data_IF_021818003643
#
_entry.id   IF_021818003643
#
_cell.length_a   1.000
_cell.length_b   1.000
_cell.length_c   1.000
_cell.angle_alpha   90.00
_cell.angle_beta   90.00
_cell.angle_gamma   90.00
#
_symmetry.space_group_name_H-M   'P 1'
#
loop_
_entity.id
_entity.type
_entity.pdbx_description
1 polymer ?
#
# COMPACT_ATOMS: atom_id res chain seq x y z
N UNK A 1 -12.16 -3.92 0.12
CA UNK A 1 -10.78 -4.48 0.41
C UNK A 1 -11.07 -5.19 2.08
N UNK A 2 -10.27 -6.59 2.54
CA UNK A 2 -11.13 -6.96 3.27
C UNK A 2 -10.26 -6.39 4.66
N UNK A 3 -10.93 -6.04 5.79
CA UNK A 3 -10.82 -5.33 6.76
C UNK A 3 -10.21 -6.51 7.92
N UNK A 4 -9.32 -6.29 9.26
CA UNK A 4 -9.14 -7.07 10.24
C UNK A 4 -7.76 -7.49 10.93
N UNK A 5 -7.70 -8.54 11.71
CA UNK A 5 -6.26 -8.87 12.05
C UNK A 5 -6.23 -10.14 10.53
N UNK A 6 -5.00 -10.26 10.12
CA UNK A 6 -4.29 -11.11 9.48
C UNK A 6 -2.74 -11.94 9.83
N UNK A 7 -2.82 -12.83 9.23
CA UNK A 7 -1.13 -13.24 10.23
C UNK A 7 -0.03 -12.10 10.09
N UNK A 8 0.65 -11.41 11.00
CA UNK A 8 1.54 -10.87 11.14
C UNK A 8 1.24 -9.08 10.89
N UNK A 9 -0.05 -8.91 10.06
CA UNK A 9 -0.11 -7.63 10.07
C UNK A 9 -2.03 -7.25 10.15
N UNK A 10 -2.64 -6.15 10.70
CA UNK A 10 -4.06 -5.79 10.64
C UNK A 10 -4.03 -4.82 9.87
N UNK A 11 -5.15 -4.71 9.23
CA UNK A 11 -5.52 -3.50 8.07
C UNK A 11 -7.18 -3.29 9.25
N UNK A 12 -7.04 -1.77 9.16
CA UNK A 12 -8.38 -1.14 9.57
C UNK A 12 -8.39 0.26 8.44
N UNK A 13 -9.82 0.92 7.68
CA UNK A 13 -9.87 1.42 7.25
C UNK A 13 -10.74 2.98 8.08
N UNK A 14 -10.00 4.21 8.11
CA UNK A 14 -10.22 5.25 8.82
C UNK A 14 -10.44 6.49 8.08
N UNK A 15 -11.50 7.22 8.20
CA UNK A 15 -11.72 8.67 7.28
C UNK A 15 -10.72 9.46 6.99
N UNK A 16 -10.59 9.88 5.66
CA UNK A 16 -11.80 9.44 5.10
C UNK A 16 -11.37 8.40 3.43
N UNK A 17 -11.47 7.32 4.28
CA UNK A 17 -10.84 6.32 2.73
C UNK A 17 -9.25 6.30 3.24
N UNK A 18 -8.44 6.16 4.32
CA UNK A 18 -7.17 5.57 4.70
C UNK A 18 -7.04 4.14 5.19
N UNK A 19 -6.19 3.16 4.27
CA UNK A 19 -6.34 2.10 4.61
C UNK A 19 -5.23 2.12 5.43
N UNK A 20 -5.11 2.08 6.71
CA UNK A 20 -4.32 1.48 7.83
C UNK A 20 -3.42 0.20 8.26
N UNK A 21 -2.84 0.42 7.51
CA UNK A 21 -1.90 -1.60 7.11
C UNK A 21 -0.72 -1.19 8.52
N UNK A 22 -0.88 -2.13 9.63
CA UNK A 22 -0.12 -1.93 10.70
C UNK A 22 0.61 -3.39 10.66
N UNK A 23 2.12 -3.24 10.63
CA UNK A 23 2.67 -4.88 11.17
C UNK A 23 2.36 -5.33 12.98
N UNK A 24 2.19 -6.05 13.28
CA UNK A 24 1.49 -6.55 14.59
C UNK A 24 2.52 -7.76 15.08
N UNK A 25 3.80 -7.71 14.66
CA UNK A 25 4.86 -8.78 15.09
C UNK A 25 5.98 -7.95 15.96
N UNK A 26 5.57 -7.63 16.85
CA UNK A 26 6.61 -6.22 17.88
C UNK A 26 7.96 -6.76 18.25
N UNK A 27 7.60 -8.30 18.54
CA UNK A 27 8.47 -9.35 18.97
C UNK A 27 9.42 -10.05 18.52
N UNK A 28 9.32 -9.79 17.02
CA UNK A 28 10.05 -10.20 15.60
C UNK A 28 9.98 -8.35 15.01
N UNK A 29 10.18 -7.80 15.62
CA UNK A 29 10.90 -5.90 14.85
C UNK A 29 9.84 -6.17 13.42
N UNK A 30 8.67 -7.13 13.31
CA UNK A 30 7.72 -6.88 12.42
C UNK A 30 8.42 -7.82 11.08
N UNK A 31 9.49 -8.38 11.36
CA UNK A 31 9.62 -9.30 10.76
C UNK A 31 8.61 -9.71 9.36
N UNK A 32 9.03 -10.16 8.27
CA UNK A 32 8.28 -10.54 7.49
C UNK A 32 8.23 -12.26 6.91
N UNK A 33 7.41 -12.71 6.85
CA UNK A 33 7.56 -14.22 6.33
C UNK A 33 6.73 -14.03 4.83
N UNK A 34 7.02 -15.17 4.14
CA UNK A 34 6.59 -15.09 2.63
C UNK A 34 4.88 -15.83 2.83
N UNK A 35 4.70 -16.19 3.51
CA UNK A 35 3.07 -15.95 3.99
C UNK A 35 2.59 -14.79 3.97
N UNK A 36 3.24 -14.04 4.54
CA UNK A 36 2.85 -12.12 5.14
C UNK A 36 3.04 -11.81 4.03
N UNK A 37 4.08 -11.67 3.23
CA UNK A 37 4.16 -10.94 1.54
C UNK A 37 3.07 -11.46 0.84
N UNK A 38 2.28 -12.84 0.69
CA UNK A 38 1.54 -13.17 -0.30
C UNK A 38 0.28 -11.90 0.23
N UNK A 39 -0.05 -12.58 1.51
CA UNK A 39 -1.25 -11.65 2.29
C UNK A 39 -0.87 -10.00 1.69
N UNK A 40 0.00 -9.42 2.08
CA UNK A 40 0.23 -7.90 1.60
C UNK A 40 0.00 -7.81 0.40
N UNK A 41 0.04 -8.56 -0.41
CA UNK A 41 0.59 -8.21 -2.25
C UNK A 41 -1.08 -8.30 -2.48
N UNK A 42 -2.05 -9.41 -1.99
CA UNK A 42 -3.51 -9.56 -2.18
C UNK A 42 -4.40 -8.47 -1.42
N UNK A 43 -3.73 -8.11 -0.13
CA UNK A 43 -4.28 -6.37 0.87
C UNK A 43 -3.97 -5.32 -0.80
N UNK A 44 -2.93 -5.03 -0.47
CA UNK A 44 -2.88 -3.94 -2.12
C UNK A 44 -3.72 -4.03 -3.17
N UNK A 45 -3.51 -5.63 -3.95
CA UNK A 45 -4.42 -5.75 -4.98
C UNK A 45 -5.92 -5.46 -4.58
N UNK A 46 -6.43 -5.88 -3.29
CA UNK A 46 -7.82 -5.45 -3.55
C UNK A 46 -7.89 -3.75 -2.86
N UNK A 47 -7.12 -3.25 -1.97
CA UNK A 47 -6.95 -1.38 -2.22
C UNK A 47 -7.03 -1.21 -3.30
N UNK A 48 -6.76 -1.68 -4.42
CA UNK A 48 -6.54 -0.70 -5.66
C UNK A 48 -7.78 -0.79 -6.61
N UNK A 49 -8.59 -1.88 -5.97
CA UNK A 49 -9.64 -2.48 -6.34
C UNK A 49 -11.25 -1.64 -6.19
N UNK A 50 -11.08 -1.31 -4.66
CA UNK A 50 -12.22 -0.74 -3.67
C UNK A 50 -11.77 0.99 -3.67
N UNK A 51 -13.04 1.61 -3.94
CA UNK A 51 -13.38 2.60 -4.07
C UNK A 51 -13.45 3.28 -2.98
N UNK A 52 -13.62 2.49 -1.54
CA UNK A 52 -14.21 3.42 -0.12
C UNK A 52 -12.15 3.66 0.23
N UNK A 53 -11.08 3.10 -0.59
CA UNK A 53 -10.05 3.42 -0.11
C UNK A 53 -9.44 4.49 -1.21
N UNK A 54 -8.69 5.84 -0.11
CA UNK A 54 -8.25 6.43 -1.48
C UNK A 54 -6.39 6.76 -0.97
N UNK A 55 -6.02 6.78 0.66
CA UNK A 55 -4.28 6.30 0.68
C UNK A 55 -4.32 4.78 1.08
N UNK A 56 -3.18 4.81 1.12
CA UNK A 56 -2.52 3.35 2.00
C UNK A 56 -1.67 3.81 2.70
N UNK A 57 -1.66 3.59 4.47
CA UNK A 57 -0.24 3.92 5.18
C UNK A 57 0.07 2.46 5.61
N UNK A 58 1.24 2.77 5.63
CA UNK A 58 2.10 1.37 6.37
C UNK A 58 2.84 1.57 7.62
N UNK A 59 2.56 1.22 8.44
CA UNK A 59 3.07 0.91 9.85
C UNK A 59 3.63 -0.23 10.72
N UNK A 60 4.07 0.07 11.54
CA UNK A 60 4.66 -0.97 12.70
C UNK A 60 4.02 -0.89 13.72
N UNK A 61 3.96 -2.05 14.53
CA UNK A 61 3.76 -1.75 16.05
C UNK A 61 4.91 -1.92 16.83
N UNK A 62 5.09 -1.51 17.79
CA UNK A 62 6.39 -1.60 18.88
C UNK A 62 7.28 -0.46 18.66
N UNK A 63 8.44 -0.78 18.45
CA UNK A 63 9.87 -0.14 17.87
C UNK A 63 10.31 -0.40 16.65
N UNK A 64 9.75 -1.50 15.96
CA UNK A 64 10.31 -1.16 14.49
C UNK A 64 9.22 -1.41 13.55
N UNK A 65 9.18 -0.56 12.56
CA UNK A 65 8.31 -0.32 11.08
C UNK A 65 8.59 -1.93 10.57
N UNK A 66 9.66 -2.15 10.18
CA UNK A 66 10.06 -3.97 9.98
C UNK A 66 10.91 -4.01 9.46
N UNK A 67 12.05 -4.89 10.42
CA UNK A 67 13.46 -5.16 10.49
C UNK A 67 13.40 -6.16 9.10
N UNK A 68 13.20 -6.14 8.36
CA UNK A 68 13.46 -7.35 7.11
C UNK A 68 13.05 -8.71 6.83
N UNK A 69 13.31 -9.28 6.77
CA UNK A 69 12.75 -11.13 6.44
C UNK A 69 12.71 -11.59 7.77
N UNK A 70 12.25 -12.46 8.17
CA UNK A 70 12.15 -13.43 9.34
C UNK A 70 12.75 -14.25 9.45
N UNK A 71 14.28 -14.50 9.54
CA UNK A 71 15.20 -15.31 8.93
C UNK A 71 15.45 -16.81 10.68
N UNK A 72 14.37 -16.46 11.55
CA UNK A 72 14.39 -16.93 12.81
C UNK A 72 13.63 -18.38 12.35
N UNK A 73 12.92 -18.66 10.91
CA UNK A 73 12.19 -20.34 10.71
C UNK A 73 11.26 -20.01 11.12
N UNK A 74 10.94 -19.31 12.41
CA UNK A 74 9.97 -19.72 12.84
C UNK A 74 8.57 -19.07 12.97
N UNK A 75 8.04 -19.17 12.26
CA UNK A 75 6.89 -18.93 11.47
C UNK A 75 5.46 -18.84 12.01
N UNK A 76 6.12 -20.11 13.29
CA UNK A 76 5.29 -20.66 14.40
C UNK A 76 4.72 -19.93 15.50
N UNK A 77 3.59 -19.53 15.42
CA UNK A 77 2.67 -19.21 16.78
C UNK A 77 2.49 -17.60 16.23
N UNK A 78 2.61 -17.27 15.06
CA UNK A 78 2.19 -16.11 14.63
C UNK A 78 0.48 -15.94 14.48
N UNK A 79 -0.22 -15.61 15.46
CA UNK A 79 -1.74 -15.45 15.15
C UNK A 79 -2.32 -14.76 14.31
N UNK A 80 -3.25 -15.18 13.34
CA UNK A 80 -4.11 -14.20 12.94
C UNK A 80 -4.06 -15.27 11.40
N UNK A 81 -5.48 -15.08 10.47
CA UNK A 81 -5.70 -15.83 9.82
C UNK A 81 -4.82 -15.38 8.07
N UNK A 82 -4.94 -16.71 7.42
CA UNK A 82 -4.04 -16.12 6.34
C UNK A 82 -5.54 -16.05 5.35
N UNK A 83 -5.25 -14.46 4.39
CA UNK A 83 -5.52 -13.84 3.39
C UNK A 83 -5.83 -14.55 2.04
N UNK A 84 -4.90 -15.76 1.81
CA UNK A 84 -4.63 -16.40 0.62
C UNK A 84 -4.04 -17.81 0.72
N UNK A 85 -4.16 -18.30 0.18
CA UNK A 85 -3.63 -20.22 0.60
C UNK A 85 -2.63 -19.76 0.29
N UNK A 86 -1.33 -20.97 1.08
CA UNK A 86 0.04 -20.88 1.39
C UNK A 86 0.31 -21.83 0.08
N UNK A 87 1.74 -20.66 -0.84
CA UNK A 87 2.74 -21.73 -1.34
C UNK A 87 3.56 -22.63 -0.83
N UNK A 88 4.05 -23.36 -0.80
CA UNK A 88 5.13 -24.07 -0.48
C UNK A 88 6.34 -23.36 -0.92
N UNK A 89 7.04 -22.45 -0.51
CA UNK A 89 8.31 -22.02 -0.86
C UNK A 89 9.36 -22.54 -0.91
N UNK A 90 9.95 -22.88 -2.60
CA UNK A 90 11.45 -23.70 -2.53
C UNK A 90 12.52 -22.76 -2.83
N UNK A 91 13.03 -22.72 -1.18
CA UNK A 91 14.02 -21.68 -1.32
C UNK A 91 15.52 -22.62 -1.16
N UNK A 92 15.46 -23.77 -1.03
CA UNK A 92 15.77 -24.95 -1.11
C UNK A 92 17.14 -24.85 -2.11
N UNK A 93 17.08 -24.46 -3.20
CA UNK A 93 17.63 -24.90 -4.72
C UNK A 93 17.94 -23.37 -4.89
N UNK A 94 18.57 -22.77 -6.18
CA UNK A 94 19.25 -21.32 -6.33
C UNK A 94 17.85 -21.29 -7.78
N UNK A 95 17.15 -22.13 -8.68
CA UNK A 95 16.07 -21.83 -8.86
C UNK A 95 14.74 -21.36 -7.91
N UNK A 96 14.41 -22.17 -6.52
CA UNK A 96 13.30 -22.26 -5.58
C UNK A 96 13.72 -20.79 -5.09
N UNK A 97 14.81 -20.38 -4.61
CA UNK A 97 15.60 -19.33 -3.98
C UNK A 97 15.06 -17.92 -5.22
N UNK A 98 15.40 -17.91 -6.61
CA UNK A 98 14.91 -17.30 -8.05
C UNK A 98 13.31 -16.99 -7.97
N UNK A 99 12.68 -18.15 -7.52
CA UNK A 99 11.40 -18.55 -7.95
C UNK A 99 10.26 -17.65 -6.77
N UNK A 100 11.14 -17.73 -5.46
CA UNK A 100 10.19 -17.09 -4.29
C UNK A 100 10.72 -15.44 -3.91
N UNK A 101 12.04 -15.62 -4.74
CA UNK A 101 12.17 -13.52 -4.50
C UNK A 101 11.31 -13.09 -5.91
N UNK A 102 10.92 -13.67 -7.35
CA UNK A 102 10.25 -13.08 -8.33
C UNK A 102 8.60 -13.26 -7.70
N UNK A 103 8.47 -14.09 -8.07
CA UNK A 103 6.88 -14.34 -7.58
C UNK A 103 6.27 -13.55 -6.25
N UNK A 104 7.01 -13.33 -5.14
CA UNK A 104 6.33 -12.85 -3.75
C UNK A 104 7.48 -12.25 -3.44
N UNK A 105 8.76 -11.48 -3.38
CA UNK A 105 9.54 -10.87 -2.24
C UNK A 105 9.78 -9.29 -3.17
N UNK A 106 9.93 -9.83 -4.39
CA UNK A 106 10.09 -8.71 -5.75
C UNK A 106 8.51 -8.40 -5.48
N UNK A 107 7.36 -9.08 -5.53
CA UNK A 107 6.34 -8.45 -6.46
C UNK A 107 5.16 -7.64 -5.09
N UNK A 108 6.01 -7.85 -4.10
CA UNK A 108 5.38 -7.46 -2.66
C UNK A 108 5.77 -5.40 -3.11
N UNK A 109 6.75 -5.52 -3.52
CA UNK A 109 7.29 -4.01 -3.46
C UNK A 109 6.95 -3.37 -4.96
N UNK A 110 6.54 -4.25 -6.08
CA UNK A 110 6.01 -4.10 -7.56
C UNK A 110 4.48 -3.86 -6.92
N UNK A 111 3.75 -4.64 -6.06
CA UNK A 111 2.36 -4.12 -6.05
C UNK A 111 2.30 -2.65 -5.19
N UNK A 112 3.13 -2.53 -4.22
CA UNK A 112 3.07 -1.16 -3.72
C UNK A 112 3.37 0.22 -4.36
N UNK A 113 4.63 -0.42 -5.00
CA UNK A 113 4.82 0.64 -6.47
C UNK A 113 3.81 0.93 -7.61
N UNK A 114 3.12 -0.29 -7.93
CA UNK A 114 1.99 -0.29 -9.18
C UNK A 114 0.65 -0.03 -8.76
N UNK A 115 0.65 0.43 -7.49
CA UNK A 115 -0.86 0.92 -7.12
C UNK A 115 -0.99 2.35 -7.80
N UNK A 116 -2.14 2.39 -7.57
CA UNK A 116 -2.43 3.92 -7.92
C UNK A 116 -2.83 4.58 -7.23
N UNK A 117 -3.36 3.79 -6.10
CA UNK A 117 -3.84 4.78 -5.07
C UNK A 117 -2.16 5.52 -4.80
N UNK A 118 -2.08 6.41 -3.19
CA UNK A 118 -1.24 6.83 -3.03
C UNK A 118 -0.75 6.07 -1.59
N UNK A 119 -0.04 5.73 -2.34
CA UNK A 119 1.05 4.97 -0.51
C UNK A 119 2.26 6.27 0.61
N UNK A 120 1.85 5.58 1.57
CA UNK A 120 3.22 6.22 3.00
C UNK A 120 3.78 5.65 3.66
N UNK A 121 4.85 5.53 4.10
CA UNK A 121 5.30 4.63 4.76
C UNK A 121 5.19 5.02 6.08
N UNK A 122 4.92 5.31 7.47
CA UNK A 122 4.61 5.77 8.58
C UNK A 122 5.81 5.00 9.29
N UNK A 123 7.24 5.21 9.42
CA UNK A 123 8.28 4.64 9.52
C UNK A 123 8.63 5.20 11.51
N UNK A 124 7.75 4.40 12.09
CA UNK A 124 7.90 4.53 13.11
C UNK A 124 9.11 4.17 14.20
N UNK A 125 10.21 2.95 13.36
CA UNK A 125 11.47 2.77 14.48
C UNK A 125 12.46 2.27 13.09
N UNK A 126 12.95 0.68 13.56
CA UNK A 126 13.46 0.27 12.62
C UNK A 126 13.02 -0.29 11.48
N UNK A 127 13.68 -0.02 10.45
CA UNK A 127 13.20 -0.24 8.55
C UNK A 127 14.55 -0.74 8.14
N UNK A 128 14.73 -2.01 8.26
CA UNK A 128 15.93 -2.63 7.31
C UNK A 128 15.80 -3.82 6.46
N UNK A 129 16.09 -3.54 5.62
CA UNK A 129 15.97 -4.94 4.19
C UNK A 129 14.91 -4.91 3.20
N UNK A 130 14.17 -6.00 3.74
CA UNK A 130 12.90 -5.82 3.29
C UNK A 130 11.65 -4.70 3.65
N UNK A 131 11.69 -4.40 5.11
CA UNK A 131 11.00 -3.57 5.73
C UNK A 131 11.86 -1.86 5.04
N UNK A 132 13.04 -2.00 4.79
CA UNK A 132 13.40 -0.29 3.82
C UNK A 132 12.96 -0.67 2.28
N UNK A 133 13.13 -1.39 2.07
CA UNK A 133 12.78 -1.51 0.26
C UNK A 133 10.92 -1.06 0.19
N UNK A 134 10.37 -1.65 1.51
CA UNK A 134 9.07 -1.49 1.26
C UNK A 134 8.67 -0.13 1.23
N UNK A 135 9.41 0.39 2.40
CA UNK A 135 9.04 1.87 2.61
C UNK A 135 9.84 2.90 1.61
N UNK A 136 10.77 2.48 0.79
CA UNK A 136 11.39 2.83 -0.50
C UNK A 136 10.09 2.52 -2.04
N UNK A 137 9.76 2.07 -1.40
CA UNK A 137 8.37 1.80 -2.69
C UNK A 137 7.16 2.20 -2.54
N UNK A 138 7.33 2.87 -1.07
CA UNK A 138 6.02 3.83 -0.59
C UNK A 138 6.06 5.24 -1.41
N UNK A 139 4.87 5.85 -2.21
CA UNK A 139 5.35 7.27 -2.60
C UNK A 139 5.80 8.33 -1.31
N UNK A 140 5.24 8.05 -0.59
CA UNK A 140 5.78 9.02 0.88
C UNK A 140 6.48 8.26 2.04
N UNK A 141 7.43 8.92 2.69
CA UNK A 141 7.84 8.39 4.05
C UNK A 141 7.99 9.19 5.10
N UNK A 142 7.36 9.57 6.18
CA UNK A 142 7.51 10.31 7.08
C UNK A 142 7.98 8.95 8.02
N UNK A 143 9.02 9.58 8.94
CA UNK A 143 10.00 9.28 9.97
C UNK A 143 10.00 9.25 11.19
N UNK A 144 10.01 8.31 12.08
CA UNK A 144 9.74 8.89 13.76
C UNK A 144 11.36 9.43 14.13
N UNK A 145 12.10 10.45 14.58
CA UNK A 145 13.00 10.72 15.10
C UNK A 145 13.99 9.71 15.69
N UNK A 146 13.25 8.86 16.43
CA UNK A 146 14.08 7.30 16.71
C UNK A 146 14.24 6.57 15.43
N UNK A 147 13.73 6.54 14.62
CA UNK A 147 13.89 5.38 13.57
C UNK A 147 15.41 5.41 13.05
N UNK A 148 15.65 4.13 12.45
CA UNK A 148 16.87 3.83 11.83
C UNK A 148 16.60 2.93 10.74
N UNK A 149 17.30 3.55 9.37
CA UNK A 149 17.04 2.50 7.82
C UNK A 149 18.10 2.71 7.30
N UNK A 150 17.99 1.57 6.74
CA UNK A 150 19.17 0.81 5.83
C UNK A 150 19.16 -0.84 5.32
N UNK A 151 20.05 -1.37 4.38
CA UNK A 151 20.50 -2.21 4.26
C UNK A 151 21.63 -3.02 4.97
N UNK A 152 21.43 -4.27 5.60
CA UNK A 152 22.47 -4.96 6.42
C UNK A 152 22.59 -6.70 5.44
N UNK A 153 22.56 -6.46 4.20
CA UNK A 153 22.26 -7.86 3.84
C UNK A 153 23.84 -8.30 3.29
N UNK A 154 24.77 -7.30 2.57
CA UNK A 154 25.88 -7.33 2.67
C UNK A 154 27.21 -7.84 3.99
N UNK A 155 26.65 -7.45 5.22
CA UNK A 155 26.95 -8.03 6.51
C UNK A 155 26.66 -9.47 6.09
N UNK A 156 26.18 -10.16 5.98
CA UNK A 156 25.60 -11.55 5.16
C UNK A 156 26.31 -12.22 4.12
N UNK A 157 26.97 -11.40 3.13
CA UNK A 157 27.13 -11.88 1.88
C UNK A 157 26.15 -11.94 0.89
N UNK A 158 24.85 -11.16 1.37
CA UNK A 158 23.38 -11.35 1.09
C UNK A 158 23.49 -10.25 0.16
N UNK A 159 22.46 -10.08 -1.10
CA UNK A 159 22.37 -9.00 -1.88
C UNK A 159 20.75 -8.21 -1.19
N UNK A 160 20.76 -6.79 -1.65
CA UNK A 160 19.60 -6.34 -1.65
C UNK A 160 18.40 -6.59 -2.27
N UNK A 161 18.18 -7.42 -2.60
CA UNK A 161 17.57 -8.27 -3.96
C UNK A 161 15.76 -7.86 -4.02
N UNK A 162 15.45 -7.32 -3.19
CA UNK A 162 14.06 -6.55 -3.68
C UNK A 162 13.59 -5.51 -3.47
N UNK A 163 14.69 -4.98 -4.62
CA UNK A 163 14.11 -3.73 -5.72
C UNK A 163 15.13 -2.94 -4.72
N UNK A 164 15.64 -2.51 -3.63
CA UNK A 164 16.20 -1.40 -2.54
C UNK A 164 17.67 -0.60 -3.24
N UNK A 165 18.19 -1.09 -4.37
CA UNK A 165 19.14 -0.81 -5.05
C UNK A 165 18.76 0.37 -6.09
N UNK A 166 17.63 -0.21 -6.63
CA UNK A 166 16.81 0.31 -7.95
C UNK A 166 15.93 1.58 -7.26
N UNK A 167 15.78 1.70 -6.01
CA UNK A 167 15.09 2.79 -5.10
C UNK A 167 16.07 3.98 -4.79
N UNK A 168 17.19 3.21 -4.06
CA UNK A 168 18.30 4.17 -3.50
C UNK A 168 18.70 5.00 -5.25
N UNK A 169 18.71 4.27 -6.08
CA UNK A 169 19.30 4.94 -7.39
C UNK A 169 18.65 6.28 -7.58
N UNK A 170 17.46 6.32 -7.52
CA UNK A 170 16.43 6.76 -8.05
C UNK A 170 16.43 8.29 -7.13
N UNK A 171 16.68 7.86 -5.80
CA UNK A 171 16.69 8.10 -4.70
C UNK A 171 17.02 9.61 -4.36
N UNK A 172 18.73 9.05 -4.49
CA UNK A 172 19.90 9.37 -4.08
C UNK A 172 21.20 9.58 -5.04
N UNK A 173 20.84 9.16 -6.34
CA UNK A 173 21.76 8.86 -7.28
C UNK A 173 23.06 7.70 -7.17
N UNK A 174 23.58 7.24 -8.03
CA UNK A 174 24.87 5.91 -8.00
C UNK A 174 25.59 6.55 -6.97
N UNK A 175 26.39 6.94 -6.75
CA UNK A 175 27.72 7.62 -5.99
C UNK A 175 27.20 7.44 -4.41
N UNK A 176 26.08 7.98 -4.45
CA UNK A 176 25.88 8.01 -2.80
C UNK A 176 24.84 6.52 -2.54
N UNK A 177 24.73 5.91 -3.34
CA UNK A 177 23.87 4.31 -3.15
C UNK A 177 24.74 3.53 -3.42
N UNK A 178 26.30 3.58 -3.63
CA UNK A 178 27.48 2.99 -3.73
C UNK A 178 28.18 3.04 -2.40
N UNK A 179 28.23 4.68 -1.50
CA UNK A 179 28.55 4.08 -0.36
C UNK A 179 27.96 4.01 0.46
N UNK A 180 26.43 4.18 0.49
CA UNK A 180 25.46 3.31 1.08
C UNK A 180 25.44 1.85 1.68
N UNK A 181 25.57 1.37 0.47
CA UNK A 181 25.05 -0.14 0.02
C UNK A 181 26.49 -1.07 0.51
N UNK A 182 27.67 -0.40 0.05
CA UNK A 182 29.44 -1.18 -0.03
C UNK A 182 29.32 -0.72 1.34
N UNK A 183 29.11 0.34 2.36
CA UNK A 183 29.51 0.46 3.71
C UNK A 183 28.63 0.00 4.49
N UNK A 184 27.50 -0.53 4.06
CA UNK A 184 26.50 -1.25 4.74
C UNK A 184 25.59 -0.75 6.10
N UNK A 185 25.97 1.07 5.54
CA UNK A 185 25.38 1.86 6.38
C UNK A 185 23.75 1.50 6.90
N UNK A 186 23.94 1.88 8.52
CA UNK A 186 22.37 1.86 8.80
C UNK A 186 22.66 3.73 9.03
N UNK A 187 21.19 4.42 8.66
CA UNK A 187 21.77 5.73 9.02
C UNK A 187 20.24 6.36 10.28
N UNK A 188 20.42 7.27 10.90
CA UNK A 188 19.42 7.46 11.64
C UNK A 188 18.04 8.51 10.42
N UNK A 189 17.25 9.12 11.83
CA UNK A 189 15.76 9.98 10.57
C UNK A 189 16.46 11.13 10.16
N UNK A 190 17.76 11.86 10.59
CA UNK A 190 18.30 13.16 10.29
C UNK A 190 18.96 12.84 8.75
N UNK A 191 19.89 11.47 8.73
CA UNK A 191 20.94 11.91 8.11
C UNK A 191 20.07 10.99 6.81
N UNK A 192 18.64 10.22 6.82
CA UNK A 192 18.01 9.69 5.97
C UNK A 192 17.13 11.10 5.06
N UNK A 193 16.70 12.03 6.34
CA UNK A 193 16.08 12.88 5.37
C UNK A 193 17.06 13.86 4.55
N UNK A 194 18.22 14.03 5.07
CA UNK A 194 19.66 14.61 4.01
C UNK A 194 20.05 13.87 2.97
N UNK A 195 19.66 12.60 2.82
CA UNK A 195 19.87 11.74 1.97
C UNK A 195 18.17 11.34 1.14
N UNK A 196 17.47 12.42 1.44
CA UNK A 196 15.98 12.08 0.86
C UNK A 196 15.64 10.82 0.80
N UNK A 197 16.14 9.82 1.86
CA UNK A 197 15.14 8.45 2.18
C UNK A 197 13.91 9.00 2.68
N UNK A 198 13.78 9.95 3.35
CA UNK A 198 12.41 10.18 4.25
C UNK A 198 11.80 11.64 3.51
N UNK A 199 10.73 12.15 3.32
CA UNK A 199 10.22 13.53 3.34
C UNK A 199 10.15 14.43 4.62
N UNK A 200 9.71 13.43 5.60
CA UNK A 200 9.41 14.16 6.93
C UNK A 200 10.50 13.58 8.31
N UNK A 201 10.41 13.99 9.17
CA UNK A 201 11.08 13.84 10.72
C UNK A 201 10.37 14.06 11.26
N UNK A 202 9.51 13.61 12.35
CA UNK A 202 8.39 13.95 13.54
C UNK A 202 9.06 13.40 15.03
N UNK A 203 8.86 14.21 16.13
CA UNK A 203 8.97 13.25 17.10
C UNK A 203 8.16 12.00 16.95
N UNK A 204 8.60 10.73 17.83
CA UNK A 204 7.89 9.80 17.89
C UNK A 204 6.66 9.21 18.16
N UNK A 205 6.29 10.15 19.62
CA UNK A 205 4.55 10.86 19.68
C UNK A 205 3.91 10.96 18.41
N UNK A 206 4.66 12.36 17.82
CA UNK A 206 3.59 12.46 16.97
C UNK A 206 3.45 12.37 15.30
N UNK A 207 4.16 11.09 15.34
CA UNK A 207 4.34 10.19 13.98
C UNK A 207 2.39 10.14 13.50
N UNK A 208 1.68 9.19 14.19
CA UNK A 208 0.51 8.94 13.72
C UNK A 208 -0.65 10.32 13.11
N UNK A 209 -0.41 11.35 14.37
CA UNK A 209 -1.50 11.92 14.22
C UNK A 209 -0.66 13.00 12.95
N UNK A 210 0.62 13.16 12.40
CA UNK A 210 1.00 13.97 11.58
C UNK A 210 1.02 13.06 10.34
N UNK A 211 1.02 11.55 10.24
CA UNK A 211 1.09 10.77 9.06
C UNK A 211 -0.88 10.52 8.89
N UNK A 212 -1.53 10.50 9.91
CA UNK A 212 -3.08 11.00 9.48
C UNK A 212 -3.50 12.66 8.67
N UNK A 213 -2.85 13.51 9.28
CA UNK A 213 -3.02 14.72 8.86
C UNK A 213 -2.72 14.82 7.06
N UNK A 214 -1.87 14.03 6.87
CA UNK A 214 -0.67 14.16 5.50
C UNK A 214 -1.84 13.43 4.57
N UNK A 215 -2.11 12.38 5.56
CA UNK A 215 -3.13 11.03 4.79
C UNK A 215 -4.62 11.30 4.09
N UNK A 216 -5.14 12.48 5.17
CA UNK A 216 -6.13 13.26 4.70
C UNK A 216 -6.12 14.30 3.81
N UNK A 217 -5.36 14.94 3.70
CA UNK A 217 -5.00 15.93 3.12
C UNK A 217 -5.06 15.32 1.47
N UNK A 218 -4.31 14.44 0.96
CA UNK A 218 -4.44 13.20 0.22
C UNK A 218 -5.36 12.50 -0.08
N UNK A 219 -5.88 12.36 0.75
CA UNK A 219 -7.49 11.24 0.37
C UNK A 219 -8.61 12.71 -0.11
N UNK A 220 -8.68 13.71 0.65
CA UNK A 220 -9.28 15.10 0.07
C UNK A 220 -9.12 15.50 -1.42
N UNK A 221 -7.81 15.19 -2.07
CA UNK A 221 -7.47 15.64 -3.13
C UNK A 221 -8.14 14.62 -4.23
N UNK A 222 -8.06 14.84 -5.69
CA UNK A 222 -8.70 15.02 -6.80
C UNK A 222 -8.04 13.28 -7.79
N UNK A 223 -8.61 12.52 -6.30
CA UNK A 223 -8.09 11.45 -7.03
C UNK A 223 -8.05 10.77 -7.98
N UNK A 224 -8.65 10.87 -8.94
CA UNK A 224 -8.32 10.37 -10.57
C UNK A 224 -6.94 10.95 -10.92
N UNK A 225 -6.73 12.30 -11.12
CA UNK A 225 -5.79 13.16 -11.51
C UNK A 225 -4.73 12.58 -10.86
N UNK A 226 -4.71 12.71 -9.55
CA UNK A 226 -3.69 12.20 -8.62
C UNK A 226 -2.92 10.72 -9.14
N UNK A 227 -3.91 9.28 -9.18
CA UNK A 227 -3.53 8.22 -9.77
C UNK A 227 -2.94 8.29 -11.33
N UNK A 228 -3.30 8.97 -12.34
CA UNK A 228 -2.89 9.34 -13.18
C UNK A 228 -1.60 9.82 -13.38
N UNK A 229 -1.33 11.01 -12.45
CA UNK A 229 -0.34 11.94 -12.53
C UNK A 229 0.81 11.16 -11.62
N UNK A 230 0.60 10.13 -10.78
CA UNK A 230 1.29 9.29 -9.81
C UNK A 230 1.92 8.75 -11.03
N UNK A 231 1.05 7.50 -11.80
CA UNK A 231 2.14 7.13 -12.81
C UNK A 231 2.30 7.53 -13.79
N UNK A 232 2.42 8.98 -13.95
CA UNK A 232 3.53 9.52 -15.01
C UNK A 232 4.46 10.14 -14.53
N UNK A 233 4.46 10.55 -13.23
CA UNK A 233 5.71 10.60 -12.60
C UNK A 233 6.48 9.32 -12.62
N UNK A 234 6.10 8.12 -12.41
CA UNK A 234 7.48 6.86 -12.49
C UNK A 234 7.28 6.50 -13.79
N UNK A 235 6.64 7.06 -15.10
CA UNK A 235 6.93 6.51 -16.40
C UNK A 235 8.00 7.77 -17.04
N UNK A 236 7.82 8.79 -16.70
CA UNK A 236 8.77 10.04 -16.93
C UNK A 236 10.61 9.63 -16.63
N UNK A 237 10.37 9.17 -15.40
CA UNK A 237 11.85 8.60 -15.62
C UNK A 237 12.60 7.46 -16.16
N UNK A 238 11.81 6.93 -17.03
CA UNK A 238 11.65 5.78 -18.15
C UNK A 238 11.55 6.20 -19.32
N UNK A 239 10.72 7.42 -19.68
CA UNK A 239 10.93 7.83 -20.99
C UNK A 239 11.49 8.54 -21.50
N UNK A 240 11.41 8.96 -23.40
CA UNK A 240 12.32 10.24 -23.70
C UNK A 240 10.66 10.83 -23.58
N UNK A 241 11.75 12.40 -23.65
CA UNK A 241 10.62 13.31 -23.27
C UNK A 241 8.82 13.35 -24.14
N UNK A 242 9.35 12.89 -25.69
CA UNK A 242 8.31 12.70 -26.32
C UNK A 242 7.35 11.60 -26.51
N UNK A 243 7.30 10.42 -25.73
CA UNK A 243 6.93 9.78 -25.46
C UNK A 243 6.38 10.02 -24.04
N UNK A 244 6.70 10.81 -23.07
CA UNK A 244 6.33 11.59 -21.71
C UNK A 244 5.27 12.34 -21.92
N UNK A 245 5.28 13.43 -23.09
CA UNK A 245 4.40 14.17 -23.60
C UNK A 245 3.06 13.53 -24.17
N UNK A 246 3.05 12.65 -24.76
CA UNK A 246 2.24 11.87 -25.54
C UNK A 246 1.10 10.84 -24.31
N UNK A 247 2.06 10.33 -23.24
CA UNK A 247 1.41 9.93 -22.35
C UNK A 247 0.43 10.86 -21.42
N UNK A 248 0.83 11.98 -20.57
CA UNK A 248 0.75 12.88 -19.93
C UNK A 248 -0.58 13.54 -20.92
N UNK A 249 -0.93 13.62 -22.26
CA UNK A 249 -1.67 14.11 -22.77
C UNK A 249 -3.08 13.56 -23.02
N UNK A 250 -2.41 11.97 -23.41
CA UNK A 250 -3.61 11.17 -23.18
C UNK A 250 -4.45 10.63 -21.41
N UNK A 251 -4.10 10.90 -20.94
CA UNK A 251 -4.37 11.48 -19.57
C UNK A 251 -4.90 12.75 -19.00
N UNK A 252 -4.55 13.45 -19.30
CA UNK A 252 -5.37 15.12 -19.41
C UNK A 252 -6.09 14.87 -19.67
N UNK A 253 -6.41 14.51 -21.25
CA UNK A 253 -8.18 14.17 -21.26
C UNK A 253 -9.36 12.99 -20.97
N UNK A 254 -8.59 12.46 -19.66
CA UNK A 254 -9.26 11.80 -19.47
C UNK A 254 -9.78 12.72 -17.47
N UNK A 255 -8.44 13.20 -17.55
CA UNK A 255 -8.90 14.33 -16.20
C UNK A 255 -9.52 15.16 -16.24
N UNK A 256 -9.55 16.33 -17.48
CA UNK A 256 -10.30 17.17 -17.80
C UNK A 256 -11.75 17.31 -17.64
N UNK A 257 -11.62 15.92 -18.38
CA UNK A 257 -13.06 15.40 -18.79
C UNK A 257 -13.93 15.08 -17.17
N UNK A 258 -13.74 14.61 -15.76
CA UNK A 258 -13.64 14.06 -14.95
C UNK A 258 -14.60 15.33 -14.28
N UNK A 259 -15.45 14.70 -13.44
CA UNK A 259 -16.35 15.72 -12.47
C UNK A 259 -15.39 16.83 -11.74
N UNK A 260 -14.42 15.72 -10.81
CA UNK A 260 -13.43 16.90 -10.06
C UNK A 260 -12.71 18.10 -10.74
N UNK A 261 -12.70 17.81 -12.11
CA UNK A 261 -11.90 19.20 -12.89
C UNK A 261 -12.67 19.94 -12.59
N UNK A 262 -14.21 19.67 -13.39
CA UNK A 262 -14.98 21.27 -13.21
C UNK A 262 -15.39 21.75 -11.68
N UNK A 263 -15.17 20.74 -10.68
CA UNK A 263 -15.04 21.17 -8.94
C UNK A 263 -14.24 21.86 -8.97
N UNK A 264 -12.63 21.75 -9.23
CA UNK A 264 -11.96 22.76 -8.81
C UNK A 264 -11.81 23.82 -9.57
N UNK A 265 -12.29 24.22 -11.14
CA UNK A 265 -12.15 25.00 -11.50
C UNK A 265 -13.54 26.29 -10.78
N UNK A 266 -14.78 25.33 -10.67
CA UNK A 266 -15.29 26.27 -9.88
C UNK A 266 -15.01 26.44 -9.17
N UNK A 267 -14.46 25.58 -8.31
CA UNK A 267 -13.99 26.02 -6.28
C UNK A 267 -13.09 27.64 -6.63
N UNK A 268 -12.26 27.37 -7.40
CA UNK A 268 -11.64 28.44 -7.45
C UNK A 268 -11.92 29.93 -8.10
N UNK A 269 -12.78 29.94 -8.75
CA UNK A 269 -13.24 31.13 -9.51
C UNK A 269 -14.39 31.36 -8.01
N UNK A 270 -15.00 30.49 -7.46
CA UNK A 270 -15.88 31.13 -6.42
C UNK A 270 -14.87 31.45 -5.05
N UNK A 271 -13.83 31.48 -4.86
CA UNK A 271 -13.25 31.81 -3.77
C UNK A 271 -13.37 30.19 -2.45
N UNK A 272 -13.63 29.33 -2.92
CA UNK A 272 -13.98 28.72 -1.50
C UNK A 272 -12.84 27.29 -2.11
N UNK A 273 -13.14 26.28 -0.98
CA UNK A 273 -12.11 24.96 -0.81
C UNK A 273 -13.04 24.43 -1.67
N UNK A 274 -12.50 23.20 -2.86
CA UNK A 274 -13.04 22.32 -3.32
C UNK A 274 -13.28 21.01 -2.53
N UNK A 275 -14.59 20.51 -3.28
CA UNK A 275 -15.29 19.39 -2.54
C UNK A 275 -15.26 18.21 -3.54
N UNK A 276 -13.95 17.47 -3.94
CA UNK A 276 -13.31 16.19 -4.73
C UNK A 276 -14.54 15.30 -4.11
N UNK A 277 -14.18 14.38 -5.15
CA UNK A 277 -14.67 12.60 -4.99
C UNK A 277 -16.22 12.52 -4.67
N UNK A 278 -16.95 13.34 -5.07
CA UNK A 278 -18.48 13.18 -4.99
C UNK A 278 -18.91 12.14 -5.75
N UNK A 279 -18.37 11.61 -7.11
CA UNK A 279 -18.37 10.74 -7.81
C UNK A 279 -18.55 9.10 -7.25
N UNK A 280 -17.60 9.28 -6.58
CA UNK A 280 -17.37 7.76 -5.47
C UNK A 280 -18.34 7.59 -4.60
N UNK A 281 -19.27 8.58 -4.06
CA UNK A 281 -20.75 8.71 -3.02
C UNK A 281 -22.13 8.42 -4.43
N UNK A 282 -22.09 8.51 -5.52
CA UNK A 282 -22.89 8.12 -6.64
C UNK A 282 -22.88 7.28 -6.93
N UNK A 283 -21.98 6.87 -7.26
CA UNK A 283 -21.50 5.13 -7.36
C UNK A 283 -22.47 4.49 -6.39
N UNK A 284 -22.25 4.70 -4.96
CA UNK A 284 -22.84 3.91 -3.43
C UNK A 284 -24.64 4.03 -4.19
N UNK A 285 -24.61 4.97 -4.23
CA UNK A 285 -26.83 5.43 -4.73
C UNK A 285 -27.23 4.49 -5.65
N UNK A 286 -26.30 4.32 -6.94
CA UNK A 286 -26.79 4.10 -8.09
C UNK A 286 -26.93 2.37 -8.24
N UNK A 287 -25.92 1.56 -6.87
CA UNK A 287 -25.69 0.32 -6.68
C UNK A 287 -26.53 -0.18 -6.04
N UNK A 288 -27.14 0.88 -4.50
CA UNK A 288 -28.31 -0.44 -3.38
C UNK A 288 -29.90 -0.24 -4.51
N UNK A 289 -30.29 0.57 -5.70
CA UNK A 289 -31.36 -0.01 -6.44
C UNK A 289 -31.20 -1.27 -7.36
N UNK A 290 -29.59 -1.28 -7.86
CA UNK A 290 -29.26 -2.70 -9.01
C UNK A 290 -29.24 -3.72 -7.47
N UNK A 291 -28.63 -3.57 -7.24
CA UNK A 291 -28.16 -4.45 -5.40
C UNK A 291 -30.18 -5.20 -5.19
N UNK A 292 -30.50 -4.45 -5.16
CA UNK A 292 -31.77 -4.57 -4.67
C UNK A 292 -32.67 -5.59 -5.30
N UNK A 293 -32.67 -4.78 -7.07
CA UNK A 293 -33.44 -5.66 -7.84
C UNK A 293 -32.90 -7.10 -8.17
N UNK A 294 -31.87 -7.06 -7.95
CA UNK A 294 -30.58 -8.72 -7.82
C UNK A 294 -31.69 -9.57 -7.03
N UNK A 295 -31.40 -9.08 -5.69
CA UNK A 295 -31.83 -9.79 -4.54
C UNK A 295 -33.33 -10.42 -4.63
N UNK A 296 -34.01 -9.40 -5.16
CA UNK A 296 -35.35 -9.82 -5.39
C UNK A 296 -35.52 -10.90 -6.20
N UNK A 297 -34.53 -10.46 -7.37
CA UNK A 297 -35.01 -11.31 -8.58
C UNK A 297 -34.45 -12.50 -8.40
N UNK A 298 -33.49 -13.27 -7.35
CA UNK A 298 -32.90 -14.36 -6.79
C UNK A 298 -33.38 -14.67 -5.74
N UNK A 299 -34.58 -14.03 -4.63
CA UNK A 299 -35.39 -14.39 -4.02
C UNK A 299 -36.94 -15.14 -4.95
N UNK A 300 -37.11 -14.69 -5.84
CA UNK A 300 -38.06 -15.01 -6.88
C UNK A 300 -37.48 -16.65 -7.64
N UNK A 301 -36.27 -16.91 -7.83
CA UNK A 301 -35.83 -18.46 -8.51
C UNK A 301 -35.41 -18.94 -7.60
N UNK A 302 -35.05 -19.00 -6.03
CA UNK A 302 -34.35 -19.49 -4.92
C UNK A 302 -36.37 -19.81 -4.44
N UNK A 303 -37.37 -18.96 -4.39
CA UNK A 303 -38.43 -19.62 -4.00
C UNK A 303 -39.03 -20.94 -5.08
N UNK A 304 -38.72 -20.23 -6.40
CA UNK A 304 -39.22 -21.79 -7.47
C UNK A 304 -38.85 -23.19 -7.60
N UNK A 305 -36.98 -22.88 -6.32
CA UNK A 305 -36.22 -24.01 -6.50
C UNK A 305 -37.08 -24.97 -5.04
N UNK A 306 -38.13 -24.37 -4.24
CA UNK A 306 -38.51 -24.91 -2.64
C UNK A 306 -37.58 -24.26 -1.55
N UNK A 307 -36.13 -23.76 -2.06
CA UNK A 307 -35.59 -23.06 -1.00
C UNK A 307 -36.81 -21.81 0.43
N UNK A 308 -36.79 -22.53 1.19
CA UNK A 308 -37.39 -22.11 2.47
C UNK A 308 -37.22 -20.46 2.75
N UNK A 309 -38.09 -20.10 3.31
CA UNK A 309 -37.66 -18.66 3.64
C UNK A 309 -36.89 -18.13 4.97
N UNK A 310 -36.42 -19.27 5.31
CA UNK A 310 -35.59 -19.12 6.70
C UNK A 310 -34.50 -19.50 6.12
N UNK A 311 -34.00 -19.99 5.48
CA UNK A 311 -32.50 -19.90 4.63
C UNK A 311 -32.29 -19.23 3.44
N UNK A 312 -33.16 -18.40 3.19
CA UNK A 312 -32.90 -17.49 2.21
C UNK A 312 -32.81 -15.99 2.92
N UNK A 313 -33.01 -15.72 4.41
CA UNK A 313 -32.97 -14.92 5.34
C UNK A 313 -31.43 -15.10 5.63
N UNK A 314 -31.29 -16.27 5.86
CA UNK A 314 -29.07 -16.48 6.62
C UNK A 314 -28.36 -16.41 5.27
N UNK A 315 -29.21 -16.80 4.00
CA UNK A 315 -27.91 -16.31 3.12
C UNK A 315 -27.88 -14.56 2.74
N UNK A 316 -29.23 -14.26 3.17
CA UNK A 316 -29.14 -12.77 2.79
C UNK A 316 -28.11 -11.83 3.74
N UNK A 317 -28.44 -12.18 5.06
CA UNK A 317 -27.48 -11.85 5.72
C UNK A 317 -26.09 -11.77 6.07
N UNK A 318 -25.52 -13.05 4.92
CA UNK A 318 -24.55 -13.91 4.75
C UNK A 318 -23.48 -12.98 3.66
N UNK A 319 -24.66 -12.42 2.52
CA UNK A 319 -24.05 -11.57 1.53
C UNK A 319 -23.69 -10.36 2.02
N UNK A 320 -25.03 -9.68 2.74
CA UNK A 320 -24.71 -8.50 3.65
C UNK A 320 -23.69 -8.16 4.58
N UNK A 321 -22.92 -9.22 4.57
CA UNK A 321 -21.59 -9.20 5.24
C UNK A 321 -20.06 -9.55 4.88
N UNK A 322 -20.69 -10.15 3.44
CA UNK A 322 -19.56 -9.93 2.90
C UNK A 322 -19.14 -8.93 1.54
N UNK A 323 -20.52 -8.11 1.76
CA UNK A 323 -20.28 -6.95 1.01
C UNK A 323 -20.11 -5.47 1.39
#
# INVERSE_FOLDING_TARGET
>A
MQIGKFTGFEVTLRDPGIAWIQFNTPERLNGLTQPIKRDLIETVTQAQMDNAVRVLVFTGEGRAFCAGDDISGQAKGIEGEALVPPIAPGHDTPIGTYEGLRVISQQLNLAVRNCDKLSIAAINGVAIQTGFSLALACDFRIASNKSRMGSATLRFGLLPDEGGQYFLVQTMGIAKTMDFLMRKRIVDAHEALALNLVHEVVPGAELEARVMTFATELANGPQVSMRLLKRSIYNAYEMPLEQSFDEIAAKTSVSDHHPDSREGVTAFRSKREPQFNQWLEADEGDRAPQVSALVERLRGDLARLGISSNMLRQLEQQLLRQM
#
